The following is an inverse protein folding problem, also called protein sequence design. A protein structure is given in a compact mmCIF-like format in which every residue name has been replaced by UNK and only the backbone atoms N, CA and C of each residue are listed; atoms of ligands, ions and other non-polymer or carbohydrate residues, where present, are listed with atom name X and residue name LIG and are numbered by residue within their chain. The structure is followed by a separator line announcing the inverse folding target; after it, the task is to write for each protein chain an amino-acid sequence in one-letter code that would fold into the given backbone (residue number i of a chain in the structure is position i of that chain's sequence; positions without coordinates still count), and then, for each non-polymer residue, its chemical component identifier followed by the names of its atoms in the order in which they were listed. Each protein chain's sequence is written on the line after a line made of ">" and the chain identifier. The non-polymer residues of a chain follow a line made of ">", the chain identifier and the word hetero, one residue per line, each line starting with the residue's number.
data_IF_015828367731
#
_entry.id   IF_015828367731
#
_cell.length_a   1.000
_cell.length_b   1.000
_cell.length_c   1.000
_cell.angle_alpha   90.00
_cell.angle_beta   90.00
_cell.angle_gamma   90.00
#
_symmetry.space_group_name_H-M   'P 1'
#
loop_
_entity.id
_entity.type
_entity.pdbx_description
1 polymer ?
#
# COMPACT_ATOMS: atom_id res chain seq x y z
N UNK A 1 -10.48 -23.32 -0.20
CA UNK A 1 -11.12 -24.25 -1.82
C UNK A 1 -10.56 -22.84 -2.33
N UNK A 2 -10.59 -23.32 -4.13
CA UNK A 2 -10.88 -22.26 -5.16
C UNK A 2 -12.41 -21.09 -4.95
N UNK A 3 -12.46 -20.37 -4.91
CA UNK A 3 -13.57 -19.26 -5.44
C UNK A 3 -14.30 -19.42 -6.71
N UNK A 4 -15.33 -20.68 -7.08
CA UNK A 4 -16.10 -20.17 -8.56
C UNK A 4 -16.48 -18.94 -8.09
N UNK A 5 -17.18 -18.02 -8.83
CA UNK A 5 -17.84 -16.83 -8.46
C UNK A 5 -18.55 -16.27 -9.60
N UNK A 6 -19.95 -15.52 -9.71
CA UNK A 6 -20.46 -15.18 -10.55
C UNK A 6 -19.64 -14.35 -11.84
N UNK A 7 -19.90 -15.38 -12.98
CA UNK A 7 -19.25 -15.00 -14.54
C UNK A 7 -18.12 -15.02 -14.85
N UNK A 8 -17.34 -14.23 -14.70
CA UNK A 8 -15.66 -14.60 -14.43
C UNK A 8 -14.67 -14.19 -13.45
N UNK A 9 -15.78 -13.84 -12.41
CA UNK A 9 -15.28 -13.49 -10.76
C UNK A 9 -14.62 -15.06 -10.68
N UNK A 10 -13.89 -15.05 -9.92
CA UNK A 10 -13.13 -16.38 -9.37
C UNK A 10 -11.85 -16.15 -8.93
N UNK A 11 -11.25 -16.85 -7.83
CA UNK A 11 -10.04 -17.16 -7.71
C UNK A 11 -9.38 -18.42 -7.07
N UNK A 12 -8.50 -18.84 -7.99
CA UNK A 12 -8.27 -20.52 -7.73
C UNK A 12 -7.98 -20.90 -6.43
N UNK A 13 -6.80 -20.28 -5.95
CA UNK A 13 -5.99 -20.48 -4.80
C UNK A 13 -6.39 -19.35 -3.63
N UNK A 14 -6.89 -18.80 -3.41
CA UNK A 14 -7.33 -18.31 -2.17
C UNK A 14 -6.61 -18.66 -0.68
N UNK A 15 -5.61 -16.78 -0.49
CA UNK A 15 -5.04 -17.12 0.43
C UNK A 15 -6.37 -15.75 1.35
N UNK A 16 -6.36 -16.96 2.73
CA UNK A 16 -7.07 -16.02 3.55
C UNK A 16 -5.90 -15.62 5.08
N UNK A 17 -5.59 -14.09 4.52
CA UNK A 17 -4.38 -13.46 5.37
C UNK A 17 -4.71 -12.40 6.36
N UNK A 18 -4.92 -13.03 7.53
CA UNK A 18 -4.85 -12.27 8.61
C UNK A 18 -3.65 -11.24 8.85
N UNK A 19 -2.30 -11.85 8.55
CA UNK A 19 -1.03 -11.32 8.52
C UNK A 19 0.06 -11.30 7.81
N UNK A 20 0.86 -9.96 6.85
CA UNK A 20 1.80 -9.83 6.55
C UNK A 20 3.40 -9.76 7.38
N UNK A 21 4.07 -10.45 6.64
CA UNK A 21 5.36 -10.01 7.16
C UNK A 21 5.66 -11.32 7.90
N UNK A 22 5.58 -12.45 7.86
CA UNK A 22 5.22 -13.16 9.18
C UNK A 22 4.57 -13.20 10.33
N UNK A 23 3.47 -12.26 10.21
CA UNK A 23 2.64 -12.00 11.12
C UNK A 23 2.73 -10.84 12.10
N UNK A 24 4.09 -10.35 11.37
CA UNK A 24 4.81 -9.09 11.86
C UNK A 24 3.30 -7.97 11.91
N UNK A 25 2.53 -7.99 10.84
CA UNK A 25 1.78 -6.76 10.87
C UNK A 25 0.71 -7.41 10.65
N UNK A 26 -0.68 -7.79 11.17
CA UNK A 26 -1.82 -7.78 11.38
C UNK A 26 -2.28 -7.11 9.84
N UNK A 27 -3.50 -7.86 9.51
CA UNK A 27 -4.41 -7.98 8.27
C UNK A 27 -6.37 -7.37 9.03
N UNK A 28 -7.12 -6.54 9.49
CA UNK A 28 -8.33 -6.73 10.14
C UNK A 28 -9.49 -6.10 9.10
N UNK A 29 -9.99 -6.51 9.03
CA UNK A 29 -10.46 -7.90 8.65
C UNK A 29 -9.25 -8.89 8.12
N UNK A 30 -9.30 -10.34 8.13
CA UNK A 30 -8.44 -11.01 7.48
C UNK A 30 -8.75 -11.15 6.01
N UNK A 31 -7.85 -10.40 5.28
CA UNK A 31 -8.00 -10.05 3.65
C UNK A 31 -8.55 -11.45 2.62
N UNK A 32 -9.02 -11.72 1.73
CA UNK A 32 -9.31 -12.46 0.62
C UNK A 32 -8.56 -12.45 -0.06
N UNK A 33 -7.31 -12.54 -0.48
CA UNK A 33 -6.21 -12.17 -1.57
C UNK A 33 -5.46 -13.49 -2.26
N UNK A 34 -5.01 -12.60 -3.39
CA UNK A 34 -4.07 -14.02 -4.25
C UNK A 34 -2.71 -13.93 -3.49
N UNK A 35 -1.88 -15.04 -3.71
CA UNK A 35 -0.45 -14.92 -3.70
C UNK A 35 0.40 -13.76 -4.05
N UNK A 36 -0.35 -12.88 -5.77
CA UNK A 36 1.20 -12.25 -5.89
C UNK A 36 0.22 -10.76 -5.10
N UNK A 37 -0.28 -10.65 -5.22
CA UNK A 37 -0.98 -9.26 -4.60
C UNK A 37 -0.93 -9.25 -2.48
N UNK A 38 -0.65 -10.41 -2.28
CA UNK A 38 0.03 -10.84 -0.69
C UNK A 38 1.39 -10.44 -1.10
N UNK A 39 2.46 -10.72 -1.98
CA UNK A 39 3.53 -11.04 -1.90
C UNK A 39 3.71 -8.65 -2.46
N UNK A 40 3.11 -8.66 -2.95
CA UNK A 40 3.49 -7.00 -3.08
C UNK A 40 2.81 -6.22 -2.27
N UNK A 41 2.23 -6.67 -1.40
CA UNK A 41 2.16 -5.87 0.14
C UNK A 41 3.08 -6.03 0.88
N UNK A 42 3.60 -7.46 1.19
CA UNK A 42 4.77 -7.34 1.97
C UNK A 42 6.11 -6.79 1.36
N UNK A 43 6.20 -6.58 0.30
CA UNK A 43 7.09 -5.67 -0.43
C UNK A 43 6.89 -3.92 -0.29
N UNK A 44 5.55 -3.87 -0.19
CA UNK A 44 5.52 -2.53 0.13
C UNK A 44 5.39 -2.27 1.80
N UNK A 45 5.20 -2.58 2.16
CA UNK A 45 5.54 -2.89 3.77
C UNK A 45 6.93 -2.90 4.28
N UNK A 46 7.47 -3.40 3.49
CA UNK A 46 9.00 -3.46 3.83
C UNK A 46 9.76 -2.23 3.12
N UNK A 47 9.58 -1.61 2.19
CA UNK A 47 10.19 -0.56 1.30
C UNK A 47 9.35 0.89 1.64
N UNK A 48 8.38 0.99 1.69
CA UNK A 48 7.89 1.80 2.39
C UNK A 48 7.35 2.19 3.69
N UNK A 49 5.38 1.51 3.82
CA UNK A 49 5.35 1.57 5.22
C UNK A 49 5.98 1.59 6.48
N UNK A 50 7.27 0.79 6.71
CA UNK A 50 7.27 0.30 7.56
C UNK A 50 8.78 1.66 7.89
N UNK A 51 9.39 2.29 7.17
CA UNK A 51 10.65 3.20 6.60
C UNK A 51 9.54 4.36 7.01
N UNK A 52 8.33 5.27 6.76
CA UNK A 52 7.48 6.27 6.39
C UNK A 52 7.00 5.85 8.16
N UNK A 53 6.51 4.74 8.81
CA UNK A 53 6.57 4.85 9.91
C UNK A 53 7.69 4.77 10.95
N UNK A 54 8.83 4.56 10.62
CA UNK A 54 10.00 4.50 11.50
C UNK A 54 10.45 6.77 11.11
N UNK A 55 10.23 7.17 10.25
CA UNK A 55 10.45 8.37 10.14
C UNK A 55 9.62 9.35 10.73
N UNK A 56 8.44 9.28 10.32
CA UNK A 56 7.39 10.33 11.10
C UNK A 56 6.68 9.94 12.61
N UNK A 57 7.43 8.27 12.88
CA UNK A 57 6.27 8.45 14.45
C UNK A 57 7.31 7.59 15.29
N UNK A 58 8.54 7.01 14.71
CA UNK A 58 9.43 6.58 15.46
C UNK A 58 8.92 5.02 16.13
N UNK A 59 8.02 4.52 15.24
CA UNK A 59 7.11 3.29 15.59
C UNK A 59 6.88 2.67 14.45
N UNK A 60 6.53 1.39 14.29
CA UNK A 60 6.24 0.25 13.38
C UNK A 60 5.02 0.19 13.45
N UNK A 61 4.48 0.16 11.72
CA UNK A 61 3.17 -0.33 11.57
C UNK A 61 2.92 -1.84 12.80
N UNK A 62 2.06 -1.79 12.96
CA UNK A 62 1.79 -3.16 13.41
C UNK A 62 0.29 -3.72 12.65
N UNK A 63 -0.43 -3.31 12.31
CA UNK A 63 -2.12 -3.72 11.65
C UNK A 63 -1.83 -2.79 10.33
N UNK A 64 -2.91 -3.62 9.30
CA UNK A 64 -3.83 -2.68 7.98
C UNK A 64 -5.42 -2.80 8.59
N UNK A 65 -5.44 -1.98 8.17
CA UNK A 65 -6.86 -1.97 8.24
C UNK A 65 -7.72 -1.77 6.74
N UNK A 66 -8.32 -2.72 6.43
CA UNK A 66 -9.11 -3.19 5.26
C UNK A 66 -10.53 -2.99 4.87
N UNK A 67 -11.21 -2.47 3.96
CA UNK A 67 -12.68 -2.28 4.33
C UNK A 67 -12.97 -3.25 2.72
N UNK A 68 -12.12 -3.45 1.78
CA UNK A 68 -12.31 -4.39 0.91
C UNK A 68 -11.20 -4.83 0.24
N UNK A 69 -11.74 -6.54 0.31
CA UNK A 69 -10.75 -7.61 -0.27
C UNK A 69 -11.72 -8.49 -1.51
N UNK A 70 -11.56 -9.73 -1.86
CA UNK A 70 -12.15 -10.50 -2.94
C UNK A 70 -14.19 -9.76 -2.95
N UNK A 71 -14.21 -9.33 -3.78
CA UNK A 71 -15.34 -9.11 -4.23
C UNK A 71 -15.67 -9.39 -5.86
N UNK A 72 -16.59 -9.88 -6.00
CA UNK A 72 -17.71 -10.24 -7.35
C UNK A 72 -17.86 -8.78 -7.76
N UNK A 73 -17.73 -7.74 -8.10
CA UNK A 73 -18.22 -6.46 -8.42
C UNK A 73 -17.63 -5.62 -9.86
N UNK A 74 -18.44 -5.10 -10.45
CA UNK A 74 -17.84 -3.99 -11.44
C UNK A 74 -16.98 -3.32 -10.98
N UNK A 75 -16.28 -2.46 -10.82
CA UNK A 75 -15.37 -0.99 -10.71
C UNK A 75 -16.20 0.04 -10.14
N UNK A 76 -15.66 0.69 -9.12
CA UNK A 76 -16.83 1.92 -8.68
C UNK A 76 -18.17 1.48 -8.00
N UNK A 77 -18.77 0.14 -8.55
CA UNK A 77 -20.10 -0.63 -8.15
C UNK A 77 -20.93 -0.72 -9.15
N UNK A 78 -20.27 -0.57 -10.31
CA UNK A 78 -20.91 0.14 -11.74
C UNK A 78 -21.01 -1.78 -12.24
N UNK A 79 -21.96 -2.43 -12.11
CA UNK A 79 -22.95 -3.55 -12.31
C UNK A 79 -22.51 -3.58 -14.02
N UNK A 80 -22.58 -3.11 -15.16
CA UNK A 80 -22.38 -3.00 -16.42
C UNK A 80 -21.23 -2.43 -16.81
N UNK A 81 -20.25 -2.09 -16.24
CA UNK A 81 -19.02 -1.24 -16.10
C UNK A 81 -17.70 -2.58 -16.20
N UNK A 82 -16.70 -2.08 -16.75
CA UNK A 82 -15.70 -3.42 -16.46
C UNK A 82 -15.58 -3.53 -14.97
N UNK A 83 -15.19 -5.11 -14.98
CA UNK A 83 -14.70 -5.62 -13.71
C UNK A 83 -13.60 -5.45 -13.07
N UNK A 84 -13.69 -5.25 -11.32
CA UNK A 84 -12.41 -4.71 -11.15
C UNK A 84 -11.40 -6.00 -10.31
N UNK A 85 -10.44 -5.53 -10.40
CA UNK A 85 -9.58 -6.72 -9.56
C UNK A 85 -9.66 -7.50 -8.60
N UNK A 86 -10.79 -6.82 -7.71
CA UNK A 86 -10.95 -7.90 -6.06
C UNK A 86 -11.87 -8.63 -6.87
N UNK A 87 -12.76 -8.84 -7.90
CA UNK A 87 -13.08 -9.88 -8.04
C UNK A 87 -12.04 -11.06 -8.85
N UNK A 88 -11.13 -10.81 -8.24
CA UNK A 88 -9.84 -12.08 -9.29
C UNK A 88 -8.88 -12.47 -7.55
N UNK A 89 -8.88 -11.09 -6.72
CA UNK A 89 -8.38 -11.07 -5.29
C UNK A 89 -7.22 -10.58 -5.63
N UNK A 90 -6.93 -9.61 -6.51
CA UNK A 90 -5.73 -8.87 -6.79
C UNK A 90 -5.91 -6.98 -6.57
N UNK A 91 -6.71 -7.09 -6.00
CA UNK A 91 -7.04 -5.58 -4.74
C UNK A 91 -7.26 -5.63 -3.68
N UNK A 92 -6.52 -4.76 -2.78
CA UNK A 92 -7.00 -4.79 -1.60
C UNK A 92 -7.32 -2.67 -1.06
N UNK A 93 -8.28 -2.48 -0.38
CA UNK A 93 -8.72 -1.65 0.09
C UNK A 93 -8.29 -0.96 1.50
N UNK A 94 -7.66 0.58 1.84
CA UNK A 94 -6.95 0.29 2.84
C UNK A 94 -7.46 1.31 3.80
N UNK A 95 -8.51 1.48 4.80
CA UNK A 95 -8.85 2.58 5.40
C UNK A 95 -7.76 3.32 6.35
N UNK A 96 -6.28 2.38 6.77
CA UNK A 96 -5.38 2.68 7.50
C UNK A 96 -4.30 1.94 8.41
N UNK A 97 -4.04 2.80 9.26
CA UNK A 97 -2.86 2.24 10.22
C UNK A 97 -2.99 2.16 11.01
N UNK A 98 -2.53 0.83 12.17
CA UNK A 98 -2.33 0.78 13.68
C UNK A 98 -0.78 1.02 13.70
N UNK A 99 -0.25 1.73 14.57
CA UNK A 99 1.33 1.59 14.47
C UNK A 99 1.02 0.89 16.39
N UNK A 100 2.30 0.35 16.66
CA UNK A 100 2.14 -0.07 17.77
C UNK A 100 2.88 0.51 19.27
N UNK A 101 2.84 1.91 19.29
CA UNK A 101 2.73 2.71 20.21
C UNK A 101 0.82 2.81 20.21
N UNK A 102 0.40 2.29 19.66
CA UNK A 102 -1.12 2.47 19.87
C UNK A 102 -1.78 3.20 19.13
N UNK A 103 -1.66 4.05 18.46
CA UNK A 103 -1.87 4.83 17.40
C UNK A 103 -2.67 4.93 16.35
N UNK A 104 -3.70 5.25 15.91
CA UNK A 104 -4.52 4.77 14.39
C UNK A 104 -4.45 6.09 13.27
N UNK A 105 -3.95 5.69 12.41
CA UNK A 105 -4.11 6.51 11.17
C UNK A 105 -5.10 6.42 10.11
N UNK A 106 -5.92 7.12 10.39
CA UNK A 106 -6.99 6.64 9.31
C UNK A 106 -6.84 7.28 8.34
N UNK A 107 -6.98 6.97 6.96
CA UNK A 107 -7.02 7.78 5.70
C UNK A 107 -8.31 9.00 5.57
N UNK A 108 -9.31 8.57 6.11
CA UNK A 108 -10.19 9.59 5.88
C UNK A 108 -10.36 10.70 6.98
N UNK A 109 -9.77 10.11 7.69
CA UNK A 109 -9.44 11.61 9.23
C UNK A 109 -8.10 12.57 8.55
N UNK A 110 -7.10 11.87 8.58
CA UNK A 110 -5.91 12.40 8.62
C UNK A 110 -5.50 12.92 6.86
N UNK A 111 -5.94 12.12 6.33
CA UNK A 111 -5.13 12.88 4.58
C UNK A 111 -5.29 14.34 4.15
N UNK A 112 -6.37 14.89 4.50
CA UNK A 112 -6.53 16.13 5.04
C UNK A 112 -6.10 17.14 5.89
N UNK A 113 -7.22 16.91 6.94
CA UNK A 113 -7.02 17.22 8.42
C UNK A 113 -6.06 16.65 9.31
N UNK A 114 -5.31 15.77 9.27
CA UNK A 114 -4.70 15.50 10.40
C UNK A 114 -3.19 16.13 10.57
N UNK A 115 -2.56 15.51 11.33
CA UNK A 115 -1.31 16.37 11.73
C UNK A 115 -0.85 16.24 10.87
N UNK A 116 0.66 17.43 10.68
CA UNK A 116 1.70 17.46 9.83
C UNK A 116 2.42 15.66 9.28
N UNK A 117 2.31 15.09 10.47
CA UNK A 117 3.10 13.67 10.37
C UNK A 117 2.15 12.96 10.01
N UNK A 118 0.66 12.76 9.77
CA UNK A 118 0.25 12.22 9.42
C UNK A 118 -0.21 12.05 8.00
N UNK A 119 -0.31 13.19 7.59
CA UNK A 119 -0.45 13.51 6.16
C UNK A 119 1.03 12.93 5.80
N UNK A 120 2.08 13.53 6.14
CA UNK A 120 3.68 13.16 5.45
C UNK A 120 3.40 11.94 4.93
N UNK A 121 3.00 11.09 6.30
CA UNK A 121 3.44 9.13 6.24
C UNK A 121 2.20 9.05 5.21
N UNK A 122 0.56 9.56 5.31
CA UNK A 122 0.10 9.00 4.30
C UNK A 122 0.67 8.91 2.79
N UNK A 123 0.80 10.74 1.94
CA UNK A 123 1.14 10.76 1.01
C UNK A 123 2.62 9.89 0.71
N UNK A 124 3.53 10.08 1.56
CA UNK A 124 4.48 8.75 1.38
C UNK A 124 4.35 7.83 1.10
N UNK A 125 3.51 6.60 1.91
CA UNK A 125 2.72 5.37 1.64
C UNK A 125 2.18 4.89 0.28
N UNK A 126 1.56 6.85 0.12
CA UNK A 126 0.90 6.53 -1.32
C UNK A 126 1.56 6.31 -2.60
N UNK A 127 2.65 7.72 -2.24
CA UNK A 127 3.33 7.24 -3.30
C UNK A 127 4.30 6.14 -3.40
N UNK A 128 4.59 5.79 -2.32
CA UNK A 128 5.36 4.12 -2.49
C UNK A 128 5.13 3.12 -3.08
N UNK A 129 3.64 3.19 -3.42
CA UNK A 129 2.69 2.19 -3.30
C UNK A 129 2.92 1.72 -5.39
N UNK A 130 3.29 2.83 -5.81
CA UNK A 130 3.73 2.66 -7.49
C UNK A 130 4.51 2.12 -7.48
N UNK A 131 5.87 1.31 -6.45
CA UNK A 131 6.85 0.32 -6.58
C UNK A 131 6.38 -0.89 -6.65
N UNK A 132 5.76 -1.26 -6.29
CA UNK A 132 4.76 -2.70 -6.05
C UNK A 132 3.15 -2.70 -7.09
N UNK A 133 2.47 -1.65 -6.82
CA UNK A 133 1.01 -1.91 -7.58
C UNK A 133 0.94 -1.16 -8.69
N UNK A 134 0.51 -1.95 -9.48
CA UNK A 134 -0.20 -1.34 -10.81
C UNK A 134 -0.73 -0.11 -10.80
N UNK A 135 -2.27 -0.28 -10.33
CA UNK A 135 -2.91 0.82 -9.92
C UNK A 135 -3.08 1.03 -8.21
N UNK A 136 -3.05 2.64 -8.43
CA UNK A 136 -2.92 3.13 -6.68
C UNK A 136 -3.96 4.56 -6.49
N UNK A 137 -4.78 4.48 -6.03
CA UNK A 137 -5.72 5.43 -5.81
C UNK A 137 -6.34 5.69 -4.38
N UNK A 138 -6.38 6.93 -4.02
CA UNK A 138 -7.07 7.51 -2.95
C UNK A 138 -7.69 8.43 -2.71
N UNK A 139 -7.56 9.50 -1.40
CA UNK A 139 -8.35 10.80 -1.83
C UNK A 139 -7.98 11.71 -2.61
N UNK A 140 -8.97 12.08 -3.31
CA UNK A 140 -8.52 13.48 -4.51
C UNK A 140 -7.94 11.93 -5.94
N UNK A 141 -8.26 11.24 -6.06
CA UNK A 141 -8.27 10.31 -7.29
C UNK A 141 -9.65 10.74 -8.07
N UNK A 142 -11.03 10.09 -7.29
CA UNK A 142 -11.88 10.45 -7.70
C UNK A 142 -12.96 10.18 -6.03
N UNK A 143 -14.52 10.30 -6.51
CA UNK A 143 -14.98 10.57 -4.96
C UNK A 143 -15.17 9.25 -4.42
N UNK A 144 -14.98 8.01 -5.51
CA UNK A 144 -15.13 6.54 -4.58
C UNK A 144 -13.88 5.98 -3.50
N UNK A 145 -12.78 6.70 -3.88
CA UNK A 145 -11.86 6.53 -3.09
C UNK A 145 -11.11 7.97 -2.29
N UNK A 146 -11.90 8.39 -1.90
CA UNK A 146 -11.80 9.41 -0.21
C UNK A 146 -11.70 8.92 0.77
N UNK A 147 -11.83 8.03 0.87
CA UNK A 147 -11.48 7.60 2.30
C UNK A 147 -10.63 6.00 2.75
N UNK A 148 -9.85 5.60 1.52
CA UNK A 148 -9.25 4.74 1.77
C UNK A 148 -8.16 4.81 0.25
N UNK A 149 -6.75 4.03 0.42
CA UNK A 149 -5.97 3.88 -0.75
C UNK A 149 -6.34 2.68 -0.82
N UNK A 150 -6.87 1.83 -2.59
CA UNK A 150 -6.79 1.24 -3.11
C UNK A 150 -5.53 0.79 -4.29
N UNK A 151 -5.34 -0.73 -3.76
CA UNK A 151 -4.12 -1.00 -4.98
C UNK A 151 -4.39 -2.03 -5.28
N UNK A 152 -4.07 -2.57 -6.71
CA UNK A 152 -3.95 -3.41 -7.24
C UNK A 152 -3.42 -3.94 -8.29
N UNK A 153 -2.94 -5.21 -8.79
CA UNK A 153 -1.97 -5.28 -9.84
C UNK A 153 -2.21 -5.30 -10.80
N UNK A 154 -3.51 -5.13 -11.16
CA UNK A 154 -4.20 -5.36 -12.97
C UNK A 154 -3.45 -6.82 -13.51
N UNK A 155 -3.97 -8.08 -12.94
CA UNK A 155 -3.61 -9.23 -13.51
C UNK A 155 -4.07 -9.83 -14.49
N UNK A 156 -5.55 -8.86 -14.87
CA UNK A 156 -6.52 -9.78 -15.62
C UNK A 156 -6.17 -9.45 -16.93
N UNK A 157 -5.30 -8.03 -17.35
CA UNK A 157 -4.72 -7.59 -18.41
C UNK A 157 -3.00 -8.04 -18.53
N UNK A 158 -3.29 -9.18 -18.91
CA UNK A 158 -1.33 -10.00 -18.98
C UNK A 158 -0.91 -9.78 -20.25
N UNK A 159 -0.81 -8.71 -20.93
CA UNK A 159 -0.21 -7.90 -22.28
C UNK A 159 0.13 -6.28 -21.88
N UNK A 160 0.90 -6.28 -21.45
CA UNK A 160 2.09 -5.07 -21.79
C UNK A 160 2.52 -4.74 -20.12
N UNK A 161 4.29 -4.31 -20.26
CA UNK A 161 5.21 -4.09 -19.70
C UNK A 161 4.85 -2.58 -18.91
N UNK A 162 4.86 -2.97 -17.44
CA UNK A 162 4.58 -1.81 -16.31
C UNK A 162 4.40 -0.49 -17.10
N UNK A 163 3.24 0.19 -16.85
CA UNK A 163 2.63 0.95 -15.46
C UNK A 163 1.16 1.72 -15.89
N UNK A 164 0.64 1.50 -15.03
CA UNK A 164 -0.31 2.58 -14.42
C UNK A 164 -0.60 2.89 -13.19
N UNK A 165 0.03 3.54 -12.16
CA UNK A 165 0.09 4.17 -11.83
C UNK A 165 -0.47 5.90 -11.06
N UNK A 166 -1.09 6.23 -10.49
CA UNK A 166 -1.46 7.48 -10.20
C UNK A 166 -1.54 8.15 -8.97
N UNK A 167 -0.60 8.45 -8.20
CA UNK A 167 -0.28 9.71 -6.75
C UNK A 167 -0.27 10.90 -7.71
N UNK A 168 -0.57 12.35 -7.36
CA UNK A 168 -0.52 12.35 -6.21
C UNK A 168 -1.68 13.46 -5.84
N UNK A 169 -1.86 13.56 -4.40
CA UNK A 169 -1.85 14.69 -3.74
C UNK A 169 -0.56 15.44 -2.89
N UNK A 170 -0.44 16.21 -3.58
CA UNK A 170 0.49 17.52 -3.45
C UNK A 170 2.37 17.39 -2.87
N UNK A 171 2.86 16.73 -3.22
CA UNK A 171 4.19 16.34 -3.05
C UNK A 171 5.36 17.29 -3.10
N UNK A 172 5.76 17.89 -2.08
CA UNK A 172 7.53 16.75 -1.83
C UNK A 172 7.68 15.92 -1.08
N UNK A 173 8.03 15.21 -1.58
CA UNK A 173 9.17 13.77 -0.79
C UNK A 173 9.93 14.90 -1.02
N UNK A 174 10.64 15.78 0.03
CA UNK A 174 12.04 15.60 0.46
C UNK A 174 12.59 16.27 1.78
N UNK A 175 13.30 15.94 2.28
CA UNK A 175 13.91 15.85 3.48
C UNK A 175 13.18 15.88 5.23
N UNK A 176 13.41 14.98 5.95
CA UNK A 176 13.23 15.64 7.57
C UNK A 176 14.21 16.46 7.68
N UNK A 177 13.83 17.75 7.84
CA UNK A 177 14.29 18.88 8.35
C UNK A 177 15.13 19.83 7.68
N UNK A 178 14.55 20.93 6.93
CA UNK A 178 15.63 22.04 6.65
C UNK A 178 17.13 22.33 7.66
N UNK A 179 18.01 22.45 6.58
CA UNK A 179 19.11 22.94 7.22
C UNK A 179 19.80 23.96 5.86
N UNK A 180 20.28 24.74 6.49
CA UNK A 180 20.90 25.39 4.92
C UNK A 180 22.27 25.45 4.41
N UNK A 181 22.77 24.89 3.68
CA UNK A 181 24.23 25.09 2.99
C UNK A 181 25.23 24.11 3.82
N UNK A 182 25.42 22.74 3.30
CA UNK A 182 26.87 22.05 3.42
C UNK A 182 27.09 21.87 1.84
N UNK A 183 28.27 22.29 1.34
CA UNK A 183 29.01 22.28 0.37
C UNK A 183 30.14 21.33 1.39
N UNK A 184 30.04 19.69 0.86
CA UNK A 184 30.97 18.81 1.42
C UNK A 184 30.74 17.91 -0.30
N UNK A 185 32.01 17.91 -0.45
CA UNK A 185 32.06 16.76 -1.57
C UNK A 185 31.87 14.89 -1.48
N UNK A 186 30.88 14.11 -2.17
CA UNK A 186 30.78 13.06 -2.39
C UNK A 186 32.28 12.17 -2.27
N UNK A 187 32.59 11.83 -1.79
CA UNK A 187 33.89 10.78 -1.76
C UNK A 187 32.95 9.45 -1.16
N UNK A 188 33.06 8.45 -1.99
CA UNK A 188 32.52 7.20 -1.63
C UNK A 188 33.70 6.30 -0.66
N UNK A 189 32.90 6.13 0.34
CA UNK A 189 34.16 4.83 0.92
C UNK A 189 33.94 4.05 0.38
N UNK A 190 34.78 2.70 0.37
CA UNK A 190 35.38 1.53 0.03
C UNK A 190 34.89 0.23 0.84
N UNK A 191 33.68 -0.63 0.61
CA UNK A 191 33.53 -1.70 1.85
C UNK A 191 34.84 -2.68 1.37
N UNK A 192 35.36 -2.46 2.74
CA UNK A 192 36.58 -3.61 2.72
C UNK A 192 35.81 -4.26 3.96
N UNK A 193 35.39 -5.44 3.49
CA UNK A 193 34.83 -6.34 4.80
C UNK A 193 36.06 -6.99 5.69
N UNK A 194 35.81 -7.24 6.94
CA UNK A 194 37.05 -7.74 7.99
C UNK A 194 37.21 -9.36 7.70
N UNK A 195 38.23 -9.51 6.73
CA UNK A 195 38.85 -11.45 6.87
C UNK A 195 39.20 -11.76 8.60
N UNK A 196 39.26 -12.96 8.10
CA UNK A 196 39.26 -13.86 9.27
C UNK A 196 40.25 -13.72 10.46
N UNK A 197 40.02 -14.10 11.53
CA UNK A 197 40.66 -14.68 13.04
C UNK A 197 40.00 -15.84 13.47
#
# INVERSE_FOLDING_TARGET
>A
EAIDGPGVCGLERPLRVSGLLGGGVGVTPPATIGCPLTAALDRWLQTSVQPAAARYFRSRVVEIKEIASYSCRGRNGNNFGQISEHAFGNALDIAGFRLANGQDIVVVNAWGRGTARERAFLQEVFAGACGEFYTVLGPGSDRFHYNHIHVDLLATNVFHARHYCRPQPGTPVADAGGDPKSTAAITPLSFVGPGAD
#
